data_IF_232101176767
#
_entry.id   IF_232101176767
#
_cell.length_a   1.000
_cell.length_b   1.000
_cell.length_c   1.000
_cell.angle_alpha   90.00
_cell.angle_beta   90.00
_cell.angle_gamma   90.00
#
_symmetry.space_group_name_H-M   'P 1'
#
loop_
_entity.id
_entity.type
_entity.pdbx_description
1 polymer ?
#
# COMPACT_ATOMS: atom_id res chain seq x y z
N UNK A 1 -20.31 19.63 -2.42
CA UNK A 1 -19.17 20.02 -1.86
C UNK A 1 -18.94 21.21 -2.12
N UNK A 2 -18.56 22.05 -1.71
CA UNK A 2 -17.90 23.29 -1.74
C UNK A 2 -16.80 23.35 -2.13
N UNK A 3 -16.08 25.13 -2.99
CA UNK A 3 -14.48 24.77 -3.26
C UNK A 3 -13.42 24.96 -2.18
N UNK A 4 -14.24 25.32 -1.14
CA UNK A 4 -13.51 25.17 0.08
C UNK A 4 -12.98 23.72 0.72
N UNK A 5 -14.29 23.04 1.12
CA UNK A 5 -14.20 21.43 1.13
C UNK A 5 -13.16 20.84 0.19
N UNK A 6 -13.31 20.60 -0.74
CA UNK A 6 -12.59 20.74 -1.83
C UNK A 6 -11.16 20.71 -1.85
N UNK A 7 -10.36 21.90 -1.58
CA UNK A 7 -9.05 22.86 -1.09
C UNK A 7 -8.85 21.86 0.04
N UNK A 8 -9.78 21.71 0.95
CA UNK A 8 -9.31 21.14 2.65
C UNK A 8 -9.29 19.87 2.16
N UNK A 9 -9.70 18.85 1.51
CA UNK A 9 -9.68 17.89 1.02
C UNK A 9 -8.73 17.36 0.25
N UNK A 10 -7.63 18.34 -0.63
CA UNK A 10 -6.79 17.79 -1.48
C UNK A 10 -5.60 18.61 -0.42
N UNK A 11 -5.27 19.37 0.49
CA UNK A 11 -4.34 20.24 1.34
C UNK A 11 -4.19 18.61 2.09
N UNK A 12 -5.33 17.99 2.52
CA UNK A 12 -5.46 16.53 3.68
C UNK A 12 -4.48 15.41 2.84
N UNK A 13 -5.00 14.97 1.92
CA UNK A 13 -4.39 14.16 0.49
C UNK A 13 -3.11 14.31 0.56
N UNK A 14 -2.63 16.08 0.36
CA UNK A 14 -1.06 16.26 0.16
C UNK A 14 -0.26 15.58 0.99
N UNK A 15 -0.90 16.40 2.41
CA UNK A 15 -0.02 16.21 3.80
C UNK A 15 -0.09 14.73 3.84
N UNK A 16 -0.69 13.88 3.66
CA UNK A 16 -0.96 12.30 3.87
C UNK A 16 0.14 11.82 2.77
N UNK A 17 0.34 12.24 1.94
CA UNK A 17 1.61 12.01 0.95
C UNK A 17 2.49 12.12 1.22
N UNK A 18 3.00 13.24 1.74
CA UNK A 18 4.15 13.93 2.25
C UNK A 18 4.68 13.46 3.64
N UNK A 19 3.74 13.28 4.45
CA UNK A 19 4.07 12.15 5.63
C UNK A 19 4.55 10.83 5.51
N UNK A 20 3.84 10.29 4.35
CA UNK A 20 4.12 8.65 4.40
C UNK A 20 5.58 8.72 3.17
N UNK A 21 5.82 9.98 2.47
CA UNK A 21 6.98 10.09 2.26
C UNK A 21 8.46 10.44 2.82
N UNK A 22 8.16 10.97 4.10
CA UNK A 22 8.98 11.09 4.74
C UNK A 22 9.63 10.16 5.46
N UNK A 23 8.32 9.56 6.13
CA UNK A 23 8.59 8.35 6.82
C UNK A 23 9.03 7.26 6.24
N UNK A 24 9.27 7.03 4.62
CA UNK A 24 9.82 6.13 4.05
C UNK A 24 11.24 6.39 3.20
N UNK A 25 11.65 7.90 3.64
CA UNK A 25 13.32 8.32 3.09
C UNK A 25 14.26 6.84 3.69
N UNK A 26 14.80 6.48 2.69
CA UNK A 26 15.71 5.77 2.20
C UNK A 26 15.12 3.75 2.17
N UNK A 27 14.11 3.78 1.94
CA UNK A 27 12.74 3.26 1.57
C UNK A 27 12.36 2.50 0.25
N UNK A 28 12.66 3.51 -0.50
CA UNK A 28 12.48 3.68 -1.97
C UNK A 28 12.54 2.05 -2.56
N UNK A 29 13.53 1.85 -2.52
CA UNK A 29 13.82 0.04 -3.18
C UNK A 29 13.08 -0.44 -2.81
N UNK A 30 12.69 -1.04 -1.18
CA UNK A 30 12.03 -1.71 -1.22
C UNK A 30 10.11 -1.59 -1.48
N UNK A 31 9.50 -0.30 -1.13
CA UNK A 31 8.23 -0.05 -1.95
C UNK A 31 8.23 0.18 -3.49
N UNK A 32 9.08 0.24 -4.01
CA UNK A 32 9.21 0.18 -5.39
C UNK A 32 8.74 -1.71 -5.77
N UNK A 33 9.43 -2.62 -5.37
CA UNK A 33 9.34 -3.82 -5.44
C UNK A 33 7.71 -4.26 -4.76
N UNK A 34 7.05 -3.43 -3.56
CA UNK A 34 5.72 -3.75 -3.51
C UNK A 34 4.78 -3.28 -4.19
N UNK A 35 5.06 -2.36 -5.02
CA UNK A 35 4.30 -1.81 -5.71
C UNK A 35 4.46 -2.33 -7.06
N UNK A 36 5.25 -3.40 -7.10
CA UNK A 36 5.48 -4.14 -8.54
C UNK A 36 4.42 -5.21 -8.67
N UNK A 37 4.67 -5.83 -6.97
CA UNK A 37 4.21 -6.96 -6.89
C UNK A 37 2.40 -6.76 -7.14
N UNK A 38 2.13 -5.48 -6.55
CA UNK A 38 0.94 -5.09 -6.27
C UNK A 38 0.37 -5.11 -7.59
N UNK A 39 1.00 -4.41 -8.74
CA UNK A 39 0.64 -4.18 -9.72
C UNK A 39 0.30 -5.20 -10.88
N UNK A 40 1.38 -6.13 -10.86
CA UNK A 40 1.51 -7.84 -11.53
C UNK A 40 0.22 -8.75 -10.71
N UNK A 41 -0.15 -8.17 -9.53
CA UNK A 41 -1.00 -9.04 -9.06
C UNK A 41 -2.40 -8.86 -8.81
N UNK A 42 -2.79 -7.50 -9.26
CA UNK A 42 -3.75 -6.68 -9.37
C UNK A 42 -5.29 -7.15 -8.52
N UNK A 43 -5.14 -7.01 -6.97
CA UNK A 43 -6.13 -7.85 -6.66
C UNK A 43 -7.71 -7.38 -6.22
N UNK A 44 -8.04 -6.19 -6.99
CA UNK A 44 -9.16 -5.85 -7.25
C UNK A 44 -9.27 -5.44 -9.04
N UNK A 45 -8.81 -5.66 -9.57
CA UNK A 45 -8.50 -5.19 -11.22
C UNK A 45 -8.55 -3.85 -11.61
N UNK A 46 -7.85 -3.01 -11.07
CA UNK A 46 -7.84 -1.83 -11.41
C UNK A 46 -6.71 -1.40 -12.50
N UNK A 47 -5.79 -2.36 -12.96
CA UNK A 47 -4.66 -2.03 -13.75
C UNK A 47 -5.17 -2.12 -15.17
N UNK A 48 -4.74 -0.92 -15.77
CA UNK A 48 -5.52 -0.65 -16.86
C UNK A 48 -4.21 -0.13 -17.87
N UNK A 49 -3.47 -0.82 -17.73
CA UNK A 49 -1.39 -1.04 -18.64
C UNK A 49 -1.20 0.37 -19.06
N UNK A 50 -1.97 1.95 -18.95
CA UNK A 50 -1.22 2.65 -18.84
C UNK A 50 -1.35 4.04 -18.11
N UNK A 51 -1.26 3.64 -16.56
CA UNK A 51 -1.09 4.22 -15.32
C UNK A 51 0.09 3.71 -14.28
N UNK A 52 1.32 3.89 -14.45
CA UNK A 52 2.63 3.23 -13.55
C UNK A 52 2.56 3.47 -12.23
N UNK A 53 1.56 4.44 -11.87
CA UNK A 53 1.61 5.22 -10.23
C UNK A 53 0.21 4.61 -9.71
N UNK A 54 -0.36 3.19 -9.77
CA UNK A 54 -1.60 3.03 -9.53
C UNK A 54 -1.89 1.98 -7.78
N UNK A 55 -0.71 1.46 -7.65
CA UNK A 55 -0.35 0.86 -6.52
C UNK A 55 0.26 1.69 -5.66
N UNK A 56 1.07 2.93 -5.66
CA UNK A 56 2.36 3.51 -5.16
C UNK A 56 1.46 4.23 -3.44
N UNK A 57 0.44 4.31 -3.46
CA UNK A 57 0.48 4.94 -2.55
C UNK A 57 -0.27 3.88 -1.71
N UNK A 58 -0.80 2.45 -1.63
CA UNK A 58 -1.21 1.47 -0.94
C UNK A 58 0.27 0.53 -0.97
N UNK A 59 1.74 0.48 -1.76
CA UNK A 59 2.59 0.06 -1.41
C UNK A 59 3.26 0.44 0.02
N UNK A 60 3.05 2.22 -0.48
CA UNK A 60 3.59 2.78 0.94
C UNK A 60 3.19 2.90 2.12
N UNK A 61 1.52 2.56 2.11
CA UNK A 61 0.92 2.26 3.18
C UNK A 61 1.51 0.71 3.99
N UNK A 62 1.69 -0.01 3.19
CA UNK A 62 2.02 -1.64 3.40
C UNK A 62 3.53 -1.73 3.96
N UNK A 63 4.41 -0.49 3.91
CA UNK A 63 5.68 -0.68 3.72
C UNK A 63 5.72 0.07 5.22
N UNK A 64 5.24 1.18 5.42
CA UNK A 64 4.69 2.02 6.89
C UNK A 64 4.26 0.65 8.08
N UNK A 65 3.45 0.18 7.42
CA UNK A 65 2.82 -0.82 8.61
C UNK A 65 3.75 -1.85 9.12
N UNK A 66 4.87 -2.54 7.97
CA UNK A 66 5.58 -3.69 8.50
C UNK A 66 6.64 -2.79 8.88
N UNK A 67 6.77 -1.55 8.70
CA UNK A 67 7.80 -1.48 9.79
C UNK A 67 7.56 -0.99 11.27
N UNK A 68 6.35 -0.67 11.51
CA UNK A 68 5.54 -0.22 12.75
C UNK A 68 5.32 -1.76 13.21
N UNK A 69 5.05 -2.55 12.61
CA UNK A 69 4.22 -3.48 13.48
C UNK A 69 5.46 -4.96 13.38
N UNK A 70 6.50 -5.64 14.72
CA UNK A 70 6.69 -6.40 14.58
C UNK A 70 6.53 -7.08 15.79
N UNK A 71 6.24 -8.42 15.77
CA UNK A 71 6.42 -9.17 14.07
C UNK A 71 5.03 -9.19 13.39
N UNK A 72 4.60 -8.42 12.37
CA UNK A 72 3.65 -8.74 11.45
C UNK A 72 3.36 -10.55 11.60
N UNK A 73 1.92 -11.17 12.21
CA UNK A 73 1.67 -12.44 12.39
C UNK A 73 0.68 -12.74 11.41
N UNK A 74 0.49 -11.76 10.60
CA UNK A 74 -0.32 -12.35 9.05
C UNK A 74 -0.51 -11.48 8.12
N UNK A 75 0.60 -10.89 7.27
CA UNK A 75 1.14 -10.04 6.36
C UNK A 75 -0.29 -10.07 5.34
N UNK A 76 -1.16 -10.71 5.25
CA UNK A 76 -2.12 -11.38 4.10
C UNK A 76 -3.46 -10.31 5.14
N UNK A 77 -3.20 -10.36 6.15
CA UNK A 77 -4.11 -9.60 6.99
C UNK A 77 -3.89 -8.13 6.82
N UNK A 78 -2.60 -7.73 6.97
CA UNK A 78 -2.28 -6.04 6.79
C UNK A 78 -2.67 -5.70 5.43
N UNK A 79 -2.24 -6.31 4.44
CA UNK A 79 -2.20 -6.05 2.76
C UNK A 79 -4.04 -5.92 2.71
N UNK A 80 -5.08 -6.86 3.37
CA UNK A 80 -6.06 -6.76 3.19
C UNK A 80 -6.76 -5.25 3.97
N UNK A 81 -6.37 -5.09 4.65
CA UNK A 81 -7.01 -4.45 5.58
C UNK A 81 -6.58 -2.87 5.13
N UNK A 82 -5.00 -2.62 4.13
CA UNK A 82 -4.93 -1.23 3.97
C UNK A 82 -5.79 -1.09 2.34
N UNK A 83 -5.92 -2.22 1.53
CA UNK A 83 -6.68 -1.95 0.56
C UNK A 83 -8.03 -1.78 0.88
N UNK A 84 -8.75 -2.46 2.11
CA UNK A 84 -9.91 -1.91 2.84
C UNK A 84 -9.79 -0.59 2.91
N UNK A 85 -8.95 0.01 3.76
CA UNK A 85 -9.13 1.45 4.06
C UNK A 85 -8.95 2.20 2.91
N UNK A 86 -8.22 1.64 1.63
CA UNK A 86 -8.18 2.57 0.89
C UNK A 86 -9.53 2.70 -0.65
N UNK A 87 -9.96 1.74 -0.78
CA UNK A 87 -10.88 1.22 -1.51
C UNK A 87 -12.12 0.72 -1.24
N UNK A 88 -12.68 0.60 0.25
CA UNK A 88 -13.67 -0.47 0.82
C UNK A 88 -13.81 -1.72 0.55
N UNK A 89 -14.51 -2.17 1.62
CA UNK A 89 -14.39 -3.94 1.86
C UNK A 89 -15.64 -4.51 0.82
N UNK A 90 -16.37 -3.80 0.12
CA UNK A 90 -17.02 -3.96 -1.49
C UNK A 90 -16.34 -4.33 -2.32
N UNK A 91 -15.11 -3.52 -2.41
CA UNK A 91 -14.68 -3.45 -3.97
C UNK A 91 -13.39 -4.67 -3.47
N UNK A 92 -13.24 -4.70 -2.27
CA UNK A 92 -11.71 -5.53 -2.26
C UNK A 92 -12.10 -7.24 -2.27
N UNK A 93 -12.91 -7.29 -2.01
CA UNK A 93 -13.53 -8.90 -1.97
C UNK A 93 -13.11 -9.60 -0.82
N UNK A 94 -12.93 -11.36 -0.85
CA UNK A 94 -12.41 -11.75 0.58
C UNK A 94 -11.16 -11.74 0.59
N UNK A 95 -10.24 -12.12 2.25
CA UNK A 95 -9.06 -11.63 2.72
C UNK A 95 -8.39 -12.92 1.87
N UNK A 96 -8.36 -13.89 2.08
CA UNK A 96 -7.96 -14.80 1.76
C UNK A 96 -7.45 -14.29 -0.04
N UNK A 97 -7.91 -14.04 -0.42
CA UNK A 97 -7.00 -13.35 -2.00
C UNK A 97 -6.03 -12.71 -1.47
N UNK A 98 -5.66 -12.03 -0.17
CA UNK A 98 -4.17 -11.03 -0.37
C UNK A 98 -3.34 -12.28 0.50
N UNK A 99 -3.72 -13.73 0.93
CA UNK A 99 -2.43 -14.34 1.70
C UNK A 99 -1.45 -14.68 0.67
N UNK A 100 -1.52 -15.05 -0.75
CA UNK A 100 0.08 -15.34 -1.47
C UNK A 100 0.82 -13.47 -1.55
N UNK A 101 -0.17 -12.32 -1.45
CA UNK A 101 0.36 -11.39 -2.00
C UNK A 101 0.93 -10.52 -0.75
N UNK A 102 0.56 -10.75 0.88
CA UNK A 102 0.53 -10.49 1.95
C UNK A 102 2.09 -11.16 2.20
N UNK A 103 2.60 -12.98 2.23
CA UNK A 103 3.22 -13.43 2.04
C UNK A 103 5.18 -13.32 1.32
N UNK A 104 4.10 -12.68 -0.26
CA UNK A 104 5.28 -12.20 -0.93
C UNK A 104 6.03 -11.11 -0.55
N UNK A 105 5.20 -9.71 0.01
CA UNK A 105 5.69 -8.63 0.64
C UNK A 105 6.47 -8.91 1.51
N UNK A 106 6.05 -9.76 2.62
CA UNK A 106 6.41 -9.93 4.10
C UNK A 106 7.84 -10.46 3.47
N UNK A 107 8.14 -11.29 2.76
CA UNK A 107 9.23 -11.81 2.14
C UNK A 107 10.43 -11.08 1.60
N UNK A 108 10.10 -10.18 0.83
CA UNK A 108 10.98 -8.77 0.21
C UNK A 108 11.17 -7.96 1.13
N UNK A 109 10.29 -7.48 2.21
CA UNK A 109 10.68 -6.81 3.74
C UNK A 109 11.49 -7.43 3.97
N UNK A 110 11.66 -8.98 4.93
CA UNK A 110 12.40 -9.58 5.81
C UNK A 110 13.70 -9.59 4.76
N UNK A 111 13.83 -9.48 3.79
CA UNK A 111 15.23 -9.87 2.68
C UNK A 111 15.73 -8.11 2.89
N UNK A 112 14.93 -7.36 2.68
CA UNK A 112 15.20 -5.69 2.64
C UNK A 112 16.34 -5.62 4.17
N UNK A 113 15.40 -5.96 5.28
CA UNK A 113 16.08 -5.71 6.32
C UNK A 113 17.11 -6.49 7.17
N UNK A 114 17.23 -7.54 6.57
CA UNK A 114 18.91 -7.87 6.48
C UNK A 114 20.24 -7.45 6.08
N UNK A 115 19.74 -6.96 5.00
CA UNK A 115 20.90 -6.29 4.43
C UNK A 115 21.81 -4.94 4.74
#
# INVERSE_FOLDING_TARGET
>A
MSDAEWQAMASKVRAAKADRSERLVGHDAVVSKFETVLFERDPIGLNFESNTDEYRAEAESIALRFLEDAPVLDPGLVVHEEFVRWFGADVCGPRDRYDSIGRELWEIWAAWRRQ
#
